data_IF_278423748460
#
_entry.id   IF_278423748460
#
_cell.length_a   1.000
_cell.length_b   1.000
_cell.length_c   1.000
_cell.angle_alpha   90.00
_cell.angle_beta   90.00
_cell.angle_gamma   90.00
#
_symmetry.space_group_name_H-M   'P 1'
#
loop_
_entity.id
_entity.type
_entity.pdbx_description
1 polymer ?
#
# COMPACT_ATOMS: atom_id res chain seq x y z
N UNK A 1 10.95 -22.07 13.76
CA UNK A 1 10.59 -22.18 12.31
C UNK A 1 10.94 -22.01 10.97
N UNK A 2 11.01 -23.05 10.26
CA UNK A 2 11.61 -22.79 8.62
C UNK A 2 10.99 -22.93 7.27
N UNK A 3 10.42 -21.85 7.02
CA UNK A 3 9.85 -21.81 6.06
C UNK A 3 10.19 -22.33 5.06
N UNK A 4 9.39 -22.97 3.92
CA UNK A 4 9.53 -23.39 2.68
C UNK A 4 9.13 -22.64 1.69
N UNK A 5 9.15 -22.47 0.37
CA UNK A 5 8.94 -22.03 -0.85
C UNK A 5 7.36 -21.79 -1.00
N UNK A 6 6.66 -23.01 -0.44
CA UNK A 6 5.18 -22.77 -0.88
C UNK A 6 4.79 -21.95 0.35
N UNK A 7 5.26 -21.60 1.26
CA UNK A 7 4.48 -20.85 2.46
C UNK A 7 4.49 -19.58 1.83
N UNK A 8 5.80 -19.00 1.21
CA UNK A 8 5.74 -17.97 0.85
C UNK A 8 4.82 -17.23 -0.71
N UNK A 9 4.57 -18.84 -1.27
CA UNK A 9 3.64 -18.15 -2.12
C UNK A 9 2.09 -18.47 -1.51
N UNK A 10 2.09 -18.93 -0.76
CA UNK A 10 0.60 -19.17 0.05
C UNK A 10 0.34 -17.28 0.70
N UNK A 11 1.35 -17.06 1.66
CA UNK A 11 1.71 -15.34 2.04
C UNK A 11 1.35 -14.45 0.90
N UNK A 12 1.95 -15.12 -0.33
CA UNK A 12 1.92 -13.96 -1.41
C UNK A 12 0.48 -13.66 -1.81
N UNK A 13 0.41 -14.49 -2.20
CA UNK A 13 -1.57 -14.62 -2.91
C UNK A 13 -2.44 -13.99 -1.74
N UNK A 14 -2.17 -14.50 -0.73
CA UNK A 14 -2.84 -13.48 0.58
C UNK A 14 -2.85 -12.07 0.81
N UNK A 15 -1.48 -11.78 0.89
CA UNK A 15 -1.16 -10.23 1.24
C UNK A 15 -1.07 -9.70 -0.35
N UNK A 16 -1.13 -9.87 -1.59
CA UNK A 16 -0.76 -9.46 -2.75
C UNK A 16 -1.86 -8.25 -2.98
N UNK A 17 -1.38 -7.16 -3.32
CA UNK A 17 -2.58 -5.91 -3.24
C UNK A 17 -2.69 -5.92 -4.98
N UNK A 18 -4.30 -6.03 -5.35
CA UNK A 18 -4.68 -6.43 -6.42
C UNK A 18 -4.09 -4.65 -7.46
N UNK A 19 -4.28 -3.86 -6.51
CA UNK A 19 -4.39 -2.62 -7.48
C UNK A 19 -2.95 -2.39 -7.86
N UNK A 20 -2.00 -2.66 -7.52
CA UNK A 20 -0.48 -2.62 -7.84
C UNK A 20 -0.15 -3.90 -8.41
N UNK A 21 -0.45 -3.99 -9.72
CA UNK A 21 0.11 -5.06 -10.79
C UNK A 21 1.31 -5.41 -11.06
N UNK A 22 2.17 -4.10 -11.27
CA UNK A 22 3.15 -4.36 -12.13
C UNK A 22 4.36 -3.22 -10.65
N UNK A 23 5.52 -4.14 -10.85
CA UNK A 23 6.93 -3.70 -9.98
C UNK A 23 7.01 -2.22 -9.58
N UNK A 24 7.08 -1.86 -10.65
CA UNK A 24 7.16 -0.25 -11.38
C UNK A 24 5.27 0.49 -11.17
N UNK A 25 5.02 1.04 -10.14
CA UNK A 25 3.82 1.75 -10.07
C UNK A 25 4.00 3.06 -9.99
N UNK A 26 3.66 4.48 -10.22
CA UNK A 26 3.71 5.76 -10.22
C UNK A 26 2.74 6.58 -8.97
N UNK A 27 3.02 7.76 -8.67
CA UNK A 27 2.44 7.82 -7.50
C UNK A 27 0.87 7.98 -7.88
N UNK A 28 0.54 8.46 -8.75
CA UNK A 28 -0.77 8.45 -9.25
C UNK A 28 -1.35 7.23 -8.96
N UNK A 29 -1.11 5.86 -9.46
CA UNK A 29 -1.69 4.58 -9.05
C UNK A 29 -1.32 4.22 -7.52
N UNK A 30 -0.65 4.86 -6.64
CA UNK A 30 -1.06 4.98 -5.42
C UNK A 30 -2.59 5.74 -4.19
N UNK A 31 -2.23 6.47 -5.30
CA UNK A 31 -4.00 7.38 -4.62
C UNK A 31 -5.20 7.25 -4.53
N UNK A 32 -5.67 5.98 -5.37
CA UNK A 32 -6.63 5.02 -5.08
C UNK A 32 -6.30 4.23 -4.12
N UNK A 33 -5.06 3.60 -3.79
CA UNK A 33 -5.24 2.59 -3.35
C UNK A 33 -4.88 3.73 -1.53
N UNK A 34 -4.83 4.63 -1.44
CA UNK A 34 -4.94 5.20 -0.63
C UNK A 34 -6.58 5.81 -0.18
N UNK A 35 -7.46 5.92 -1.11
CA UNK A 35 -8.58 5.90 -0.97
C UNK A 35 -9.31 4.71 -0.65
N UNK A 36 -9.01 4.04 -0.92
CA UNK A 36 -9.73 2.08 -0.10
C UNK A 36 -9.14 2.12 0.86
N UNK A 37 -8.27 2.26 1.37
CA UNK A 37 -7.68 1.70 2.91
C UNK A 37 -8.42 2.91 3.75
N UNK A 38 -8.82 4.44 3.54
CA UNK A 38 -9.65 5.39 3.92
C UNK A 38 -10.70 4.63 4.64
N UNK A 39 -11.25 4.09 3.28
CA UNK A 39 -12.74 4.15 3.67
C UNK A 39 -12.52 2.44 4.42
N UNK A 40 -11.97 1.57 3.92
CA UNK A 40 -11.44 0.37 5.21
C UNK A 40 -11.74 0.59 6.48
N UNK A 41 -11.17 1.79 7.53
CA UNK A 41 -11.39 2.17 8.82
C UNK A 41 -10.15 1.48 9.50
N UNK A 42 -9.06 0.46 9.06
CA UNK A 42 -8.27 -0.41 9.20
C UNK A 42 -6.80 0.40 9.62
N UNK A 43 -6.81 2.05 9.00
CA UNK A 43 -5.55 2.64 8.98
C UNK A 43 -5.67 4.46 9.04
N UNK A 44 -5.27 5.08 9.63
CA UNK A 44 -5.83 6.19 9.78
C UNK A 44 -4.30 7.04 9.09
N UNK A 45 -4.75 7.97 7.51
CA UNK A 45 -4.37 8.02 6.89
C UNK A 45 -4.09 10.13 6.96
N UNK A 46 -3.20 10.18 6.96
CA UNK A 46 -2.89 11.76 7.47
C UNK A 46 -1.90 12.56 6.45
N UNK A 47 -2.14 13.24 5.33
CA UNK A 47 -1.36 14.48 4.79
C UNK A 47 -0.09 14.76 5.73
N UNK A 48 0.90 14.59 5.38
CA UNK A 48 1.80 14.78 6.69
C UNK A 48 2.83 16.48 5.20
N UNK A 49 2.38 16.74 4.01
CA UNK A 49 2.80 17.81 3.39
C UNK A 49 2.76 17.46 2.06
N UNK A 50 3.74 18.16 1.17
CA UNK A 50 3.76 18.18 -0.06
C UNK A 50 5.05 18.36 -0.69
N UNK A 51 6.07 17.35 -2.03
CA UNK A 51 7.03 17.48 -2.23
C UNK A 51 7.15 18.36 -3.24
N UNK A 52 9.07 19.07 -3.29
CA UNK A 52 9.24 19.48 -4.13
C UNK A 52 8.30 19.25 -5.23
N UNK A 53 8.26 18.28 -6.27
CA UNK A 53 7.47 18.37 -7.64
C UNK A 53 6.25 18.06 -7.37
N UNK A 54 5.13 19.04 -6.38
CA UNK A 54 3.87 19.36 -6.31
C UNK A 54 3.00 17.49 -5.71
N UNK A 55 3.63 16.54 -5.43
CA UNK A 55 3.42 15.56 -4.91
C UNK A 55 2.88 15.42 -3.31
N UNK A 56 1.71 15.09 -3.11
CA UNK A 56 1.18 14.75 -1.88
C UNK A 56 1.77 13.78 -1.12
N UNK A 57 1.96 13.61 0.02
CA UNK A 57 3.07 12.67 1.43
C UNK A 57 1.80 12.71 2.18
N UNK A 58 1.41 11.20 2.24
CA UNK A 58 0.76 10.58 3.26
C UNK A 58 1.64 9.67 4.18
N UNK A 59 0.69 9.85 4.95
CA UNK A 59 1.40 9.35 6.37
C UNK A 59 0.54 8.03 7.02
N UNK A 60 0.70 6.81 7.03
CA UNK A 60 0.09 6.07 7.19
C UNK A 60 0.00 4.83 8.50
N UNK A 61 -0.70 4.98 9.48
CA UNK A 61 -0.79 4.46 11.03
C UNK A 61 -1.47 3.54 11.14
N UNK A 62 -1.43 2.60 11.51
CA UNK A 62 -2.17 1.30 11.45
C UNK A 62 -2.07 0.66 13.25
N UNK A 63 -3.17 0.80 13.87
CA UNK A 63 -2.91 0.64 15.69
C UNK A 63 -4.50 1.24 15.85
#
# INVERSE_FOLDING_TARGET
>A
MKLVKVDFIKAFSLYEEKALMHRRFKHADILPLLENIRSYGRFTVAEIGKSTEDRLIFRLQYG
#
